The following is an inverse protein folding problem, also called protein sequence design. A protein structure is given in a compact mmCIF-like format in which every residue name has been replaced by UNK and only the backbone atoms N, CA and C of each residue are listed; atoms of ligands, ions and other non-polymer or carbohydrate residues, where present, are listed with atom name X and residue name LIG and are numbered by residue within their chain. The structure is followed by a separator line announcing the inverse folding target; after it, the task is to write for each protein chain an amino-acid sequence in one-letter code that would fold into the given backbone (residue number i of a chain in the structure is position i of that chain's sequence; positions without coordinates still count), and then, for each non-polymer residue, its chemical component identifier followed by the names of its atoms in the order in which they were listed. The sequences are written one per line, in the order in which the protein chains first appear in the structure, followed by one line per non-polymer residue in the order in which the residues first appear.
data_IF_388024031484
#
_entry.id   IF_388024031484
#
_cell.length_a   1.000
_cell.length_b   1.000
_cell.length_c   1.000
_cell.angle_alpha   90.00
_cell.angle_beta   90.00
_cell.angle_gamma   90.00
#
_symmetry.space_group_name_H-M   'P 1'
#
loop_
_entity.id
_entity.type
_entity.pdbx_description
1 polymer ?
#
# COMPACT_ATOMS: atom_id res chain seq x y z
N UNK A 1 4.93 14.68 9.56
CA UNK A 1 5.06 15.26 8.34
C UNK A 1 6.83 15.30 8.38
N UNK A 2 7.27 16.04 9.37
CA UNK A 2 8.47 16.70 9.60
C UNK A 2 9.69 14.94 10.00
N UNK A 3 8.55 14.12 10.94
CA UNK A 3 9.14 13.14 10.91
C UNK A 3 9.54 12.04 10.04
N UNK A 4 9.14 12.28 8.70
CA UNK A 4 9.46 11.05 7.64
C UNK A 4 9.96 11.97 6.05
N UNK A 5 9.77 13.29 6.50
CA UNK A 5 10.46 14.22 5.34
C UNK A 5 11.39 13.40 4.82
N UNK A 6 12.54 12.86 5.33
CA UNK A 6 13.80 12.13 4.52
C UNK A 6 13.51 11.34 3.57
N UNK A 7 12.26 10.54 4.05
CA UNK A 7 11.83 9.09 3.29
C UNK A 7 10.93 9.22 2.16
N UNK A 8 10.33 10.45 1.90
CA UNK A 8 9.45 10.54 0.24
C UNK A 8 9.91 10.12 -0.78
N UNK A 9 9.12 9.59 -1.55
CA UNK A 9 9.82 8.95 -2.47
C UNK A 9 9.42 9.48 -3.91
N UNK A 10 9.47 9.72 -5.04
CA UNK A 10 9.15 10.49 -6.13
C UNK A 10 8.82 9.26 -7.45
N UNK A 11 7.91 9.40 -7.95
CA UNK A 11 7.63 8.81 -9.09
C UNK A 11 7.30 9.29 -10.00
N UNK A 12 7.14 8.69 -11.56
CA UNK A 12 6.46 9.48 -12.29
C UNK A 12 4.90 8.42 -12.24
N UNK A 13 3.75 9.14 -13.39
CA UNK A 13 2.71 8.59 -13.51
C UNK A 13 3.22 7.22 -14.62
N UNK A 14 2.49 6.47 -14.67
CA UNK A 14 2.79 4.89 -15.03
C UNK A 14 3.98 4.22 -14.81
N UNK A 15 4.82 4.63 -13.94
CA UNK A 15 6.01 3.82 -13.60
C UNK A 15 5.17 2.50 -13.07
N UNK A 16 5.99 1.60 -12.85
CA UNK A 16 5.89 0.41 -12.03
C UNK A 16 7.04 0.43 -11.32
N UNK A 17 6.08 -0.01 -9.86
CA UNK A 17 6.44 0.20 -8.65
C UNK A 17 6.90 -1.58 -8.35
N UNK A 18 7.94 -2.17 -7.85
CA UNK A 18 8.16 -3.13 -6.80
C UNK A 18 7.88 -2.45 -5.41
N UNK A 19 7.31 -3.07 -5.02
CA UNK A 19 6.63 -3.05 -3.65
C UNK A 19 7.10 -4.67 -2.34
N UNK A 20 7.81 -3.87 -1.55
CA UNK A 20 8.07 -5.23 -0.32
C UNK A 20 7.49 -5.10 1.00
N UNK A 21 6.44 -6.09 1.26
CA UNK A 21 6.16 -6.08 2.78
C UNK A 21 6.46 -7.39 3.81
N UNK A 22 7.15 -6.68 4.40
CA UNK A 22 7.14 -7.59 5.42
C UNK A 22 6.76 -7.70 6.53
N UNK A 23 6.84 -9.23 6.64
CA UNK A 23 5.25 -9.83 7.76
C UNK A 23 6.15 -11.14 8.72
N UNK A 24 5.95 -10.63 9.95
CA UNK A 24 6.55 -10.99 11.16
C UNK A 24 5.66 -12.60 11.31
N UNK A 25 4.46 -12.37 11.56
CA UNK A 25 3.18 -13.24 11.69
C UNK A 25 1.64 -12.68 10.67
N UNK A 26 1.42 -14.53 10.27
CA UNK A 26 0.53 -14.73 9.26
C UNK A 26 -1.19 -14.62 9.44
N UNK A 27 -2.04 -13.93 9.26
CA UNK A 27 -3.06 -14.37 9.60
C UNK A 27 -4.21 -13.67 8.17
N UNK A 28 -4.87 -14.74 7.86
CA UNK A 28 -5.57 -14.48 6.46
C UNK A 28 -6.81 -13.61 6.46
N UNK A 29 -6.58 -12.57 5.62
CA UNK A 29 -7.97 -11.76 5.30
C UNK A 29 -7.31 -11.23 3.93
N UNK A 30 -8.29 -9.79 4.27
CA UNK A 30 -8.39 -8.80 2.52
C UNK A 30 -6.87 -8.29 2.86
N UNK A 31 -6.07 -7.83 1.72
CA UNK A 31 -5.33 -6.96 1.49
C UNK A 31 -5.25 -5.78 0.35
N UNK A 32 -5.03 -4.88 0.70
CA UNK A 32 -4.73 -3.84 -0.06
C UNK A 32 -3.78 -2.75 -0.46
N UNK A 33 -3.25 -2.35 -1.41
CA UNK A 33 -2.39 -1.18 -1.75
C UNK A 33 -3.30 -0.10 -2.65
N UNK A 34 -3.13 1.15 -1.83
CA UNK A 34 -3.81 2.01 -2.61
C UNK A 34 -3.27 3.52 -2.20
N UNK A 35 -3.73 4.67 -3.04
CA UNK A 35 -3.14 5.73 -2.82
C UNK A 35 -4.20 6.71 -1.86
N UNK A 36 -3.38 7.26 -1.15
CA UNK A 36 -4.46 7.69 -0.20
C UNK A 36 -4.17 8.98 0.24
N UNK A 37 -5.08 10.11 0.32
CA UNK A 37 -4.80 11.30 0.26
C UNK A 37 -4.68 11.49 1.94
N UNK A 38 -3.69 12.52 1.95
CA UNK A 38 -3.45 12.09 3.99
C UNK A 38 -3.74 13.09 4.37
N UNK A 39 -4.90 14.32 3.79
CA UNK A 39 -5.57 15.30 4.67
C UNK A 39 -6.94 14.63 5.17
N UNK A 40 -8.06 13.85 4.25
CA UNK A 40 -9.00 13.06 4.25
C UNK A 40 -9.05 11.86 4.52
N UNK A 41 -7.61 11.12 4.88
CA UNK A 41 -7.30 9.70 4.48
C UNK A 41 -8.36 9.01 3.76
N UNK A 42 -8.91 9.61 2.96
CA UNK A 42 -9.75 8.85 1.83
C UNK A 42 -8.75 8.39 0.55
N UNK A 43 -9.42 7.05 0.09
CA UNK A 43 -8.43 6.17 -1.38
C UNK A 43 -8.84 7.01 -2.49
N UNK A 44 -7.80 7.32 -3.20
CA UNK A 44 -8.12 7.94 -4.72
C UNK A 44 -7.97 7.01 -5.22
N UNK A 45 -8.91 6.89 -6.31
CA UNK A 45 -9.51 5.95 -7.37
C UNK A 45 -9.64 4.63 -6.96
N UNK A 46 -9.11 3.89 -7.71
CA UNK A 46 -9.28 2.06 -7.31
C UNK A 46 -8.01 1.33 -6.30
N UNK A 47 -8.14 0.58 -5.73
CA UNK A 47 -6.67 -0.34 -5.02
C UNK A 47 -5.90 -0.55 -6.55
N UNK A 48 -4.49 -0.31 -6.35
CA UNK A 48 -3.15 -0.67 -7.07
C UNK A 48 -3.38 -2.26 -7.29
N UNK A 49 -3.68 -2.13 -6.17
CA UNK A 49 -3.49 -4.34 -5.99
C UNK A 49 -4.40 -4.78 -5.07
N UNK A 50 -5.19 -5.80 -4.97
CA UNK A 50 -6.00 -6.51 -3.98
C UNK A 50 -5.60 -7.72 -4.26
N UNK A 51 -6.33 -8.31 -2.73
CA UNK A 51 -6.04 -9.73 -2.23
C UNK A 51 -7.01 -9.88 -1.45
N UNK A 52 -7.76 -10.65 -2.31
CA UNK A 52 -9.21 -11.40 -1.20
C UNK A 52 -8.69 -12.06 -0.44
N UNK A 53 -7.48 -13.30 -0.33
CA UNK A 53 -7.06 -13.37 0.88
C UNK A 53 -5.55 -13.61 0.98
N UNK A 54 -5.16 -12.75 1.75
CA UNK A 54 -3.62 -12.42 1.90
C UNK A 54 -2.68 -12.71 3.25
N UNK A 55 -1.95 -13.19 3.03
CA UNK A 55 -1.01 -14.13 4.08
C UNK A 55 -2.21 -15.48 5.11
N UNK A 56 -2.56 -16.21 3.76
CA UNK A 56 -3.02 -17.32 4.94
C UNK A 56 -2.35 -18.08 5.65
N UNK A 57 -2.49 -18.32 6.45
CA UNK A 57 -1.45 -19.23 7.48
C UNK A 57 -2.24 -20.92 7.59
N UNK A 58 -3.36 -20.71 7.11
CA UNK A 58 -3.36 -22.43 6.71
C UNK A 58 -2.92 -22.98 5.81
N UNK A 59 -2.37 -22.39 4.94
CA UNK A 59 -1.30 -23.08 3.15
C UNK A 59 0.34 -23.01 4.16
N UNK A 60 0.72 -24.34 3.50
CA UNK A 60 1.75 -24.69 3.76
C UNK A 60 2.80 -24.05 3.06
N UNK A 61 2.33 -23.05 2.34
CA UNK A 61 3.29 -22.01 1.62
C UNK A 61 2.16 -20.84 0.90
N UNK A 62 2.98 -19.29 1.38
CA UNK A 62 2.15 -18.70 1.24
C UNK A 62 2.55 -17.92 0.26
N UNK A 63 1.72 -17.25 -1.12
CA UNK A 63 2.31 -17.23 -2.52
C UNK A 63 3.27 -16.14 -2.48
N UNK A 64 3.81 -15.92 -3.11
CA UNK A 64 5.48 -14.95 -3.18
C UNK A 64 5.18 -13.36 -3.36
N UNK A 65 3.72 -13.67 -4.38
CA UNK A 65 3.38 -12.28 -4.25
C UNK A 65 2.34 -11.60 -3.23
N UNK A 66 2.60 -12.23 -2.01
CA UNK A 66 2.15 -11.43 -1.02
C UNK A 66 3.26 -10.86 -0.24
N UNK A 67 4.91 -10.59 -0.49
CA UNK A 67 5.94 -9.67 0.28
C UNK A 67 6.56 -9.25 -1.08
N UNK A 68 6.26 -9.81 -1.87
CA UNK A 68 6.95 -9.03 -3.14
C UNK A 68 6.27 -8.95 -4.61
N UNK A 69 6.04 -7.64 -4.62
CA UNK A 69 4.65 -7.46 -5.80
C UNK A 69 4.80 -6.30 -6.61
N UNK A 70 4.36 -6.04 -7.59
CA UNK A 70 4.45 -4.80 -8.61
C UNK A 70 3.10 -4.29 -8.33
N UNK A 71 3.06 -2.66 -8.63
CA UNK A 71 1.96 -1.76 -8.66
C UNK A 71 2.12 -1.13 -9.68
N UNK A 72 1.46 -0.04 -10.53
CA UNK A 72 1.33 0.95 -11.57
C UNK A 72 1.02 2.13 -10.78
N UNK A 73 1.30 3.06 -10.71
CA UNK A 73 1.11 4.42 -10.41
C UNK A 73 0.45 5.09 -11.13
N UNK A 74 -1.10 5.08 -11.40
CA UNK A 74 -2.14 5.95 -11.94
C UNK A 74 -1.44 7.24 -12.49
N UNK A 75 -1.89 7.37 -13.88
CA UNK A 75 -1.66 8.39 -14.73
C UNK A 75 -2.54 9.53 -14.45
N UNK A 76 -3.68 9.65 -13.14
CA UNK A 76 -4.77 10.72 -13.55
C UNK A 76 -4.43 10.87 -12.16
N UNK A 77 -3.96 11.09 -11.36
CA UNK A 77 -3.30 11.54 -9.88
C UNK A 77 -3.46 13.46 -9.98
N UNK A 78 -2.79 13.56 -11.34
CA UNK A 78 -2.66 14.95 -11.77
C UNK A 78 -2.00 15.53 -10.60
N UNK A 79 -2.43 16.91 -10.29
CA UNK A 79 -2.01 17.62 -8.84
C UNK A 79 -2.37 17.73 -7.40
N UNK A 80 -3.12 16.17 -7.49
CA UNK A 80 -3.55 15.90 -6.14
C UNK A 80 -2.50 15.41 -5.35
N UNK A 81 -0.66 14.97 -5.83
CA UNK A 81 0.01 13.89 -5.10
C UNK A 81 1.02 14.87 -5.57
N UNK A 82 1.48 16.08 -6.23
CA UNK A 82 2.33 16.68 -6.41
C UNK A 82 3.53 17.25 -4.94
N UNK A 83 2.68 17.79 -4.38
CA UNK A 83 3.55 18.26 -3.24
C UNK A 83 3.73 16.76 -1.96
N UNK A 84 4.75 17.19 -1.66
CA UNK A 84 5.09 16.12 -0.15
C UNK A 84 4.10 16.27 0.80
N UNK A 85 3.86 15.17 1.11
CA UNK A 85 2.79 15.00 2.54
C UNK A 85 1.15 14.80 1.76
N UNK A 86 0.66 15.16 0.57
CA UNK A 86 -0.77 15.08 0.13
C UNK A 86 -1.06 13.92 -0.33
N UNK A 87 0.34 12.92 -0.47
CA UNK A 87 -0.02 11.24 -0.74
C UNK A 87 0.73 10.50 -0.29
N UNK A 88 0.21 9.84 0.18
CA UNK A 88 0.40 7.85 0.43
C UNK A 88 0.42 7.02 -0.18
N UNK A 89 1.23 5.97 -0.45
CA UNK A 89 0.99 4.44 -0.45
C UNK A 89 0.25 3.98 0.52
N UNK A 90 -0.84 3.49 0.59
CA UNK A 90 -1.15 2.89 2.42
C UNK A 90 -1.53 1.20 1.59
N UNK A 91 -0.48 0.48 2.29
CA UNK A 91 -0.60 -0.60 2.81
C UNK A 91 -1.22 -1.15 3.91
N UNK A 92 -2.78 -1.62 3.74
CA UNK A 92 -3.72 -2.03 4.21
C UNK A 92 -4.17 -3.30 4.24
N UNK A 93 -4.05 -4.10 5.65
CA UNK A 93 -4.41 -5.51 5.79
C UNK A 93 -5.09 -5.77 7.24
N UNK A 94 -6.44 -6.45 6.68
CA UNK A 94 -7.20 -6.86 7.69
C UNK A 94 -6.70 -8.14 8.24
N UNK A 95 -6.47 -9.19 9.61
CA UNK A 95 -6.30 -10.25 9.81
C UNK A 95 -8.08 -10.78 10.03
N UNK A 96 -8.59 -11.29 9.47
CA UNK A 96 -10.31 -11.66 9.93
C UNK A 96 -10.17 -12.58 11.03
N UNK A 97 -9.60 -13.51 11.66
CA UNK A 97 -9.62 -14.29 12.62
C UNK A 97 -9.29 -13.34 13.77
N UNK A 98 -8.28 -13.07 13.31
CA UNK A 98 -7.25 -12.41 14.86
C UNK A 98 -8.31 -11.27 14.97
N UNK A 99 -8.91 -10.21 13.94
CA UNK A 99 -9.69 -9.06 14.15
C UNK A 99 -8.33 -7.76 14.72
N UNK A 100 -7.48 -8.23 13.58
CA UNK A 100 -6.42 -6.91 13.86
C UNK A 100 -6.36 -6.44 12.60
N UNK A 101 -6.29 -5.10 12.60
CA UNK A 101 -5.83 -4.41 11.47
C UNK A 101 -4.06 -3.87 11.63
N UNK A 102 -3.93 -3.84 10.01
CA UNK A 102 -2.13 -3.80 9.83
C UNK A 102 -2.08 -2.84 8.77
N UNK A 103 -1.85 -1.86 9.21
CA UNK A 103 -1.11 -0.19 8.07
C UNK A 103 -0.03 0.11 8.24
N UNK A 104 0.71 0.34 6.80
CA UNK A 104 1.70 0.97 6.52
C UNK A 104 1.82 1.91 5.32
N UNK A 105 2.51 2.76 5.68
CA UNK A 105 2.25 4.44 4.81
C UNK A 105 4.06 4.37 4.11
N UNK A 106 4.03 5.00 2.86
CA UNK A 106 4.56 5.02 2.25
C UNK A 106 5.05 6.54 1.49
N UNK A 107 5.01 7.63 1.78
CA UNK A 107 5.05 9.10 1.76
C UNK A 107 5.68 9.04 0.02
N UNK A 108 4.68 9.59 -0.66
CA UNK A 108 5.52 10.06 -2.28
C UNK A 108 5.03 11.33 -2.62
N UNK A 109 5.67 11.23 -4.09
CA UNK A 109 5.42 13.02 -4.94
C UNK A 109 5.20 11.88 -6.10
N UNK A 110 3.79 12.45 -6.78
CA UNK A 110 4.27 11.96 -8.26
C UNK A 110 4.28 13.14 -9.18
#
# INVERSE_FOLDING_TARGET
FTDNAANVRTFAPGQVVNMRASREILHKGPMNVSVADTKTNAQIGDPLILFASYADESLAQVPANNTDFDVVIPTTLGSACAAAADCVFKWFWFGTSADHTYESCVGMVV
#
